data_IF_891997267711
#
_entry.id   IF_891997267711
#
_cell.length_a   1.000
_cell.length_b   1.000
_cell.length_c   1.000
_cell.angle_alpha   90.00
_cell.angle_beta   90.00
_cell.angle_gamma   90.00
#
_symmetry.space_group_name_H-M   'P 1'
#
loop_
_entity.id
_entity.type
_entity.pdbx_description
1 polymer ?
#
# COMPACT_ATOMS: atom_id res chain seq x y z
N UNK A 1 -9.77 -8.65 9.19
CA UNK A 1 -8.79 -8.27 9.46
C UNK A 1 -8.55 -6.96 8.79
N UNK A 2 -8.70 -7.25 7.78
CA UNK A 2 -8.04 -5.81 6.39
C UNK A 2 -8.44 -5.15 6.78
N UNK A 3 -10.30 -4.89 7.10
CA UNK A 3 -11.40 -3.87 7.52
C UNK A 3 -10.87 -3.18 9.14
N UNK A 4 -10.50 -4.16 9.70
CA UNK A 4 -10.03 -3.43 11.19
C UNK A 4 -8.74 -2.18 10.53
N UNK A 5 -7.54 -3.08 10.12
CA UNK A 5 -6.63 -2.65 9.93
C UNK A 5 -6.84 -0.82 8.86
N UNK A 6 -7.76 -1.06 7.72
CA UNK A 6 -8.40 -0.14 7.41
C UNK A 6 -9.08 0.97 8.36
N UNK A 7 -9.95 0.83 9.13
CA UNK A 7 -10.75 1.73 9.90
C UNK A 7 -9.59 2.10 10.79
N UNK A 8 -9.08 1.14 11.42
CA UNK A 8 -7.33 2.23 12.60
C UNK A 8 -6.56 3.34 11.48
N UNK A 9 -6.26 2.87 10.32
CA UNK A 9 -5.35 3.85 9.28
C UNK A 9 -5.82 5.03 9.12
N UNK A 10 -7.52 5.03 8.72
CA UNK A 10 -8.40 6.21 8.54
C UNK A 10 -8.68 6.74 9.56
N UNK A 11 -8.99 6.06 10.77
CA UNK A 11 -9.07 7.01 12.55
C UNK A 11 -7.54 7.50 12.33
N UNK A 12 -6.28 7.28 12.16
CA UNK A 12 -5.25 7.87 12.34
C UNK A 12 -5.02 9.08 11.61
N UNK A 13 -5.01 8.88 9.85
CA UNK A 13 -5.36 9.65 9.00
C UNK A 13 -5.92 10.97 9.03
N UNK A 14 -7.92 10.79 9.75
CA UNK A 14 -8.34 11.79 9.85
C UNK A 14 -8.25 12.85 11.16
N UNK A 15 -6.76 11.94 12.17
CA UNK A 15 -6.38 12.52 13.56
C UNK A 15 -4.70 13.29 12.98
N UNK A 16 -4.77 13.67 11.56
CA UNK A 16 -3.42 14.34 11.19
C UNK A 16 -2.38 13.47 11.27
N UNK A 17 -2.20 12.02 11.87
CA UNK A 17 -1.65 11.16 11.82
C UNK A 17 -0.80 10.47 10.07
N UNK A 18 0.50 10.56 10.11
CA UNK A 18 0.97 10.32 9.06
C UNK A 18 1.18 8.90 8.58
N UNK A 19 0.53 8.30 7.59
CA UNK A 19 0.32 7.29 7.08
C UNK A 19 1.67 7.06 6.12
N UNK A 20 2.44 6.02 6.47
CA UNK A 20 3.50 5.43 5.95
C UNK A 20 3.73 4.38 5.34
N UNK A 21 3.10 4.08 3.74
CA UNK A 21 3.82 2.80 3.07
C UNK A 21 4.90 2.53 2.64
N UNK A 22 4.72 1.28 3.33
CA UNK A 22 5.92 0.25 2.68
C UNK A 22 5.50 -0.84 2.15
N UNK A 23 7.08 -1.31 0.76
CA UNK A 23 6.47 -2.37 0.29
C UNK A 23 7.78 -3.57 0.48
N UNK A 24 8.70 -3.07 1.58
CA UNK A 24 9.81 -4.11 1.97
C UNK A 24 9.82 -3.96 3.10
N UNK A 25 9.72 -5.26 3.79
CA UNK A 25 10.50 -5.42 5.34
C UNK A 25 11.85 -4.60 5.68
N UNK A 26 12.51 -4.40 4.82
CA UNK A 26 13.69 -3.35 5.79
C UNK A 26 13.38 -2.31 5.88
N UNK A 27 12.06 -1.94 5.60
CA UNK A 27 11.73 -0.18 5.85
C UNK A 27 11.66 -0.77 7.61
N UNK A 28 12.46 0.29 8.01
CA UNK A 28 12.21 0.17 9.36
C UNK A 28 11.23 0.79 9.87
N UNK A 29 10.36 -0.20 10.44
CA UNK A 29 9.02 0.35 11.38
C UNK A 29 9.43 0.66 12.30
N UNK A 30 9.97 0.84 13.65
CA UNK A 30 10.27 0.94 14.62
C UNK A 30 10.71 2.68 14.30
N UNK A 31 11.59 3.30 12.93
CA UNK A 31 11.52 4.89 13.29
C UNK A 31 10.39 5.47 12.29
N UNK A 32 9.43 4.34 12.18
CA UNK A 32 8.51 5.36 11.08
C UNK A 32 7.17 5.61 12.89
N UNK A 33 7.41 4.56 13.43
CA UNK A 33 6.64 4.59 15.09
C UNK A 33 7.13 5.18 15.84
N UNK A 34 8.49 5.56 15.71
CA UNK A 34 8.54 6.51 16.76
C UNK A 34 8.86 8.03 16.26
N UNK A 35 8.71 8.37 15.25
CA UNK A 35 7.96 9.74 14.47
C UNK A 35 6.85 9.83 14.49
N UNK A 36 5.68 8.83 15.31
CA UNK A 36 4.23 9.19 15.34
C UNK A 36 3.29 9.09 14.50
N UNK A 37 4.31 8.34 13.45
CA UNK A 37 3.34 7.64 11.94
C UNK A 37 2.90 6.34 12.33
N UNK A 38 2.11 6.05 11.50
CA UNK A 38 1.67 4.70 10.86
C UNK A 38 2.25 3.78 10.24
N UNK A 39 2.85 3.08 10.28
CA UNK A 39 3.45 2.00 8.78
C UNK A 39 2.66 1.24 8.04
N UNK A 40 2.55 0.98 6.93
CA UNK A 40 1.26 0.01 6.38
C UNK A 40 2.04 -0.33 5.08
N UNK A 41 1.49 -2.04 5.63
CA UNK A 41 2.52 -2.48 4.18
C UNK A 41 1.53 -2.68 2.93
N UNK A 42 1.76 -2.37 1.59
CA UNK A 42 1.22 -1.86 0.35
C UNK A 42 1.40 -3.08 -0.80
N UNK A 43 2.29 -4.26 -0.48
CA UNK A 43 2.37 -5.17 -1.05
C UNK A 43 0.98 -6.12 -1.50
N UNK A 44 0.59 -5.90 -2.80
CA UNK A 44 -0.43 -5.99 -3.76
C UNK A 44 -0.65 -7.64 -4.24
N UNK A 45 -1.75 -8.41 -3.44
CA UNK A 45 -1.87 -10.36 -3.92
C UNK A 45 -2.69 -10.16 -4.85
N UNK A 46 -3.37 -8.95 -5.54
CA UNK A 46 -4.32 -9.63 -6.47
C UNK A 46 -3.73 -10.21 -7.77
N UNK A 47 -4.23 -11.32 -8.44
CA UNK A 47 -4.19 -11.00 -10.07
C UNK A 47 -4.43 -10.51 -10.69
N UNK A 48 -5.69 -10.10 -10.88
CA UNK A 48 -7.25 -9.12 -11.62
C UNK A 48 -6.40 -7.90 -11.57
N UNK A 49 -5.71 -7.48 -10.90
CA UNK A 49 -4.62 -5.68 -11.13
C UNK A 49 -3.38 -6.12 -11.79
N UNK A 50 -3.53 -6.88 -12.02
CA UNK A 50 -1.86 -7.51 -13.26
C UNK A 50 -2.08 -7.24 -14.68
N UNK A 51 -3.36 -7.40 -15.53
CA UNK A 51 -3.56 -6.69 -16.50
C UNK A 51 -3.76 -5.40 -16.58
N UNK A 52 -3.75 -4.29 -15.93
CA UNK A 52 -4.02 -3.47 -15.48
C UNK A 52 -2.68 -2.46 -15.32
N UNK A 53 -1.68 -3.33 -14.56
CA UNK A 53 -0.43 -2.74 -14.94
C UNK A 53 0.52 -2.93 -15.99
N UNK A 54 0.48 -4.44 -16.71
CA UNK A 54 1.06 -4.72 -17.78
C UNK A 54 0.84 -3.24 -18.84
N UNK A 55 0.02 -2.41 -18.91
CA UNK A 55 -0.09 -1.71 -20.11
C UNK A 55 0.76 -0.66 -19.62
N UNK A 56 1.56 -0.38 -18.44
CA UNK A 56 2.77 0.84 -18.53
C UNK A 56 3.83 -0.15 -17.78
N UNK A 57 3.81 -1.17 -17.35
CA UNK A 57 4.96 -2.13 -17.11
C UNK A 57 5.16 -3.48 -18.19
N UNK A 58 6.20 -4.23 -17.77
CA UNK A 58 6.81 -5.38 -18.83
C UNK A 58 5.92 -6.45 -18.46
N UNK A 59 5.47 -7.58 -18.85
CA UNK A 59 4.83 -8.67 -18.93
C UNK A 59 5.46 -9.39 -17.78
N UNK A 60 7.11 -9.45 -18.22
CA UNK A 60 7.99 -10.25 -17.25
C UNK A 60 8.59 -9.77 -16.22
N UNK A 61 7.92 -9.03 -15.55
CA UNK A 61 7.98 -8.44 -14.09
C UNK A 61 7.61 -8.98 -12.96
N UNK A 62 7.51 -9.04 -11.44
CA UNK A 62 6.74 -9.73 -10.64
C UNK A 62 6.18 -9.30 -10.66
N UNK A 63 4.72 -10.87 -10.32
CA UNK A 63 2.87 -10.58 -10.14
C UNK A 63 3.10 -9.23 -8.74
N UNK A 64 3.95 -9.46 -7.86
CA UNK A 64 3.17 -8.80 -6.29
C UNK A 64 3.78 -6.81 -7.00
N UNK A 65 4.69 -6.99 -8.13
CA UNK A 65 4.90 -5.36 -8.27
C UNK A 65 3.43 -5.20 -9.14
N UNK A 66 2.94 -5.70 -9.78
CA UNK A 66 2.24 -5.52 -10.71
C UNK A 66 0.92 -5.73 -10.09
N UNK A 67 1.01 -6.46 -9.24
CA UNK A 67 -0.81 -6.31 -8.63
C UNK A 67 -0.49 -4.65 -7.90
N UNK A 68 0.43 -4.43 -7.24
CA UNK A 68 0.57 -3.06 -6.41
C UNK A 68 0.70 -2.01 -7.49
N UNK A 69 0.82 -1.88 -8.70
CA UNK A 69 1.16 -0.76 -9.80
C UNK A 69 -0.27 -1.01 -10.52
N UNK A 70 -0.93 -1.97 -10.43
CA UNK A 70 -2.25 -2.22 -11.00
C UNK A 70 -3.64 -1.44 -10.07
N UNK A 71 -3.06 -1.75 -8.41
CA UNK A 71 -3.82 -0.79 -7.89
C UNK A 71 -3.65 0.55 -7.45
N UNK A 72 -3.10 0.83 -7.68
CA UNK A 72 -2.11 2.44 -7.74
C UNK A 72 -2.60 3.20 -9.09
N UNK A 73 -2.70 2.21 -10.66
CA UNK A 73 -3.38 2.66 -11.80
C UNK A 73 -4.69 2.74 -12.05
N UNK A 74 -5.33 2.00 -11.11
CA UNK A 74 -7.09 1.71 -11.16
C UNK A 74 -7.39 2.57 -9.79
N UNK A 75 -6.63 3.46 -8.87
CA UNK A 75 -7.06 3.93 -8.09
C UNK A 75 -7.86 3.49 -6.82
N UNK A 76 -7.65 2.01 -7.09
CA UNK A 76 -8.92 1.07 -6.37
C UNK A 76 -8.05 0.51 -4.79
N UNK A 77 -6.76 1.11 -4.62
CA UNK A 77 -6.48 0.93 -2.92
C UNK A 77 -6.41 2.50 -2.23
N UNK A 78 -7.78 1.71 -1.33
CA UNK A 78 -7.86 3.11 -0.32
C UNK A 78 -6.62 3.52 0.36
N UNK A 79 -5.67 1.80 1.11
CA UNK A 79 -4.36 2.63 1.77
C UNK A 79 -3.18 3.17 0.26
N UNK A 80 -3.18 3.13 -0.69
CA UNK A 80 -2.10 3.88 -1.42
C UNK A 80 -3.06 5.55 -1.43
N UNK A 81 -4.16 5.60 -1.16
CA UNK A 81 -4.84 6.81 -1.05
C UNK A 81 -4.48 7.86 -0.22
N UNK A 82 -4.42 7.54 1.20
CA UNK A 82 -3.93 8.19 2.70
C UNK A 82 -2.68 7.73 2.57
N UNK A 83 -1.71 6.69 2.19
CA UNK A 83 -0.25 6.24 2.29
C UNK A 83 0.54 7.74 1.33
#
# INVERSE_FOLDING_TARGET
>A
MIANCYEYATGQHNRGVPIIGMMCEYTPRELILAAGAVPVCLCGGSEEKIAAAEQDLPAGLCPLIKSTYGYHRTQSNPFLAIA
#
